data_IF_527554678925
#
_entry.id   IF_527554678925
#
_cell.length_a   1.000
_cell.length_b   1.000
_cell.length_c   1.000
_cell.angle_alpha   90.00
_cell.angle_beta   90.00
_cell.angle_gamma   90.00
#
_symmetry.space_group_name_H-M   'P 1'
#
loop_
_entity.id
_entity.type
_entity.pdbx_description
1 polymer ?
#
# COMPACT_ATOMS: atom_id res chain seq x y z
N UNK A 1 -35.21 -4.18 12.30
CA UNK A 1 -34.41 -4.86 11.77
C UNK A 1 -33.64 -6.03 12.44
N UNK A 2 -33.50 -7.02 12.66
CA UNK A 2 -32.63 -7.57 13.76
C UNK A 2 -31.36 -7.29 13.06
N UNK A 3 -30.65 -6.69 14.70
CA UNK A 3 -29.11 -6.84 14.39
C UNK A 3 -28.46 -7.50 15.12
N UNK A 4 -26.92 -8.10 14.74
CA UNK A 4 -26.18 -8.74 15.01
C UNK A 4 -26.09 -8.57 16.20
N UNK A 5 -26.03 -9.49 17.53
CA UNK A 5 -25.76 -9.29 18.60
C UNK A 5 -24.85 -10.64 19.49
N UNK A 6 -24.35 -10.19 20.31
CA UNK A 6 -23.35 -9.17 20.37
C UNK A 6 -22.58 -8.45 19.37
N UNK A 7 -22.28 -7.29 19.57
CA UNK A 7 -21.88 -6.16 18.74
C UNK A 7 -19.89 -6.63 18.62
N UNK A 8 -19.68 -6.56 17.39
CA UNK A 8 -18.03 -6.72 17.43
C UNK A 8 -17.68 -5.55 16.03
N UNK A 9 -17.19 -4.26 17.17
CA UNK A 9 -16.63 -3.14 16.34
C UNK A 9 -15.82 -3.11 15.44
N UNK A 10 -15.63 -2.37 14.44
CA UNK A 10 -14.77 -2.36 13.47
C UNK A 10 -13.47 -1.47 14.18
N UNK A 11 -12.39 -1.83 13.54
CA UNK A 11 -10.93 -1.30 13.58
C UNK A 11 -10.61 -0.04 12.73
N UNK A 12 -10.16 1.16 13.28
CA UNK A 12 -10.27 2.39 12.04
C UNK A 12 -8.50 2.02 11.87
N UNK A 13 -8.18 0.79 12.13
CA UNK A 13 -6.55 0.69 10.88
C UNK A 13 -7.31 -0.64 10.35
N UNK A 14 -8.56 -1.28 9.99
CA UNK A 14 -8.05 -2.42 9.84
C UNK A 14 -9.26 -2.49 8.05
N UNK A 15 -9.18 -3.70 7.51
CA UNK A 15 -10.11 -3.57 6.32
C UNK A 15 -11.69 -3.84 6.64
N UNK A 16 -12.30 -3.75 5.78
CA UNK A 16 -13.64 -4.34 5.80
C UNK A 16 -13.84 -6.07 5.57
N UNK A 17 -12.81 -6.47 4.87
CA UNK A 17 -12.59 -7.91 4.55
C UNK A 17 -12.07 -8.61 5.83
N UNK A 18 -11.01 -8.01 6.92
CA UNK A 18 -10.51 -8.34 7.49
C UNK A 18 -11.67 -7.99 8.84
N UNK A 19 -12.67 -7.51 9.26
CA UNK A 19 -13.70 -7.24 9.85
C UNK A 19 -14.49 -8.30 9.66
N UNK A 20 -15.08 -8.46 8.53
CA UNK A 20 -15.85 -9.43 8.11
C UNK A 20 -15.45 -10.94 8.62
N UNK A 21 -13.99 -11.21 8.55
CA UNK A 21 -13.72 -12.64 8.74
C UNK A 21 -13.84 -12.77 10.77
N UNK A 22 -13.35 -11.41 11.53
CA UNK A 22 -13.49 -11.55 12.40
C UNK A 22 -14.71 -11.49 13.37
N UNK A 23 -15.82 -11.02 12.37
CA UNK A 23 -17.21 -11.28 12.80
C UNK A 23 -17.67 -12.64 12.68
N UNK A 24 -16.76 -13.09 11.59
CA UNK A 24 -17.57 -14.90 11.58
C UNK A 24 -16.96 -15.91 12.32
N UNK A 25 -15.47 -15.54 13.01
CA UNK A 25 -15.17 -15.54 13.86
C UNK A 25 -15.69 -15.41 15.39
N UNK A 26 -16.09 -14.24 15.30
CA UNK A 26 -16.81 -13.99 16.74
C UNK A 26 -18.22 -14.89 16.67
N UNK A 27 -19.17 -14.69 15.92
CA UNK A 27 -20.59 -15.87 15.35
C UNK A 27 -20.69 -16.95 15.52
N UNK A 28 -20.06 -17.62 14.63
CA UNK A 28 -20.38 -18.54 13.78
C UNK A 28 -18.74 -19.80 13.84
N UNK A 29 -17.92 -19.28 14.44
CA UNK A 29 -16.76 -19.78 14.50
C UNK A 29 -16.40 -20.12 13.36
N UNK A 30 -16.60 -19.88 11.84
CA UNK A 30 -16.38 -20.25 10.81
C UNK A 30 -15.81 -19.49 10.05
N UNK A 31 -16.28 -19.93 8.67
CA UNK A 31 -15.72 -18.87 7.51
C UNK A 31 -16.51 -17.91 6.94
N UNK A 32 -15.84 -16.75 6.49
CA UNK A 32 -16.15 -15.46 6.53
C UNK A 32 -17.64 -15.53 5.51
N UNK A 33 -17.22 -16.44 4.46
CA UNK A 33 -18.18 -16.82 3.45
C UNK A 33 -19.91 -17.35 3.60
N UNK A 34 -19.51 -18.83 4.53
CA UNK A 34 -20.76 -19.38 5.27
C UNK A 34 -21.58 -17.85 6.23
N UNK A 35 -20.53 -17.30 6.78
CA UNK A 35 -21.24 -16.06 7.66
C UNK A 35 -21.99 -14.37 6.57
N UNK A 36 -21.51 -14.53 6.00
CA UNK A 36 -21.87 -13.76 4.83
C UNK A 36 -23.14 -14.03 4.16
N UNK A 37 -23.17 -15.19 4.11
CA UNK A 37 -24.16 -15.81 3.01
C UNK A 37 -26.11 -16.14 4.14
N UNK A 38 -25.28 -16.24 4.92
CA UNK A 38 -26.14 -16.50 6.34
C UNK A 38 -27.52 -15.14 6.59
N UNK A 39 -26.64 -14.13 6.38
CA UNK A 39 -26.66 -12.80 6.82
C UNK A 39 -27.34 -11.96 5.00
N UNK A 40 -27.36 -12.99 3.92
CA UNK A 40 -27.83 -12.86 2.67
C UNK A 40 -27.21 -11.55 1.89
N UNK A 41 -26.08 -11.63 2.12
CA UNK A 41 -24.54 -10.85 1.78
C UNK A 41 -24.03 -12.35 0.69
N UNK A 42 -23.46 -11.41 -0.31
CA UNK A 42 -22.89 -11.89 -1.58
C UNK A 42 -21.17 -11.52 -0.85
N UNK A 43 -20.65 -13.04 -0.47
CA UNK A 43 -19.61 -12.95 -0.34
C UNK A 43 -18.38 -12.21 -1.25
N UNK A 44 -18.46 -12.37 -2.69
CA UNK A 44 -17.95 -11.82 -3.55
C UNK A 44 -17.98 -10.60 -4.06
N UNK A 45 -19.15 -9.77 -4.08
CA UNK A 45 -19.16 -8.39 -3.81
C UNK A 45 -18.85 -7.72 -2.47
N UNK A 46 -18.89 -8.76 -1.38
CA UNK A 46 -18.26 -7.43 0.07
C UNK A 46 -16.46 -7.92 -0.42
N UNK A 47 -16.03 -8.90 -0.87
CA UNK A 47 -14.23 -9.32 -1.07
C UNK A 47 -14.24 -7.87 -1.84
N UNK A 48 -14.87 -7.47 -3.20
CA UNK A 48 -14.52 -6.29 -4.21
C UNK A 48 -14.74 -5.41 -3.27
N UNK A 49 -15.26 -4.97 -1.99
CA UNK A 49 -15.68 -4.07 -1.72
C UNK A 49 -16.94 -2.73 -2.14
N UNK A 50 -17.60 -3.32 -2.82
CA UNK A 50 -18.73 -3.06 -3.21
C UNK A 50 -19.65 -2.00 -2.41
N UNK A 51 -19.61 -1.02 -2.51
CA UNK A 51 -20.03 0.28 -1.34
C UNK A 51 -21.82 -0.07 -0.64
N UNK A 52 -22.76 -0.48 -2.01
CA UNK A 52 -24.03 -0.84 -1.11
C UNK A 52 -23.95 -2.45 -0.65
N UNK A 53 -23.07 -3.51 -0.68
CA UNK A 53 -23.32 -4.61 -0.23
C UNK A 53 -22.07 -5.03 1.25
N UNK A 54 -21.02 -3.72 1.40
CA UNK A 54 -20.62 -3.00 2.64
C UNK A 54 -21.28 -1.85 3.72
N UNK A 55 -22.45 -1.84 2.95
CA UNK A 55 -23.22 -0.66 3.78
C UNK A 55 -24.59 -1.73 4.39
N UNK A 56 -24.67 -2.92 3.63
CA UNK A 56 -25.87 -3.80 4.39
C UNK A 56 -25.09 -4.39 5.33
N UNK A 57 -23.73 -4.39 5.05
CA UNK A 57 -23.17 -5.52 6.54
C UNK A 57 -22.81 -4.48 7.71
N UNK A 58 -22.75 -3.17 7.22
CA UNK A 58 -22.34 -2.53 8.31
C UNK A 58 -23.73 -2.17 9.68
N UNK A 59 -25.45 -2.40 8.22
CA UNK A 59 -26.40 -1.72 8.79
C UNK A 59 -27.00 -2.71 9.95
N UNK A 60 -26.67 -4.37 9.30
CA UNK A 60 -26.79 -5.51 10.12
C UNK A 60 -25.95 -5.51 11.52
N UNK A 61 -24.96 -5.10 11.55
CA UNK A 61 -23.53 -5.26 12.55
C UNK A 61 -23.91 -4.15 12.88
N UNK A 62 -24.65 -3.12 12.85
CA UNK A 62 -24.76 -2.10 13.69
C UNK A 62 -23.77 -1.20 13.57
N UNK A 63 -22.59 -1.10 12.86
CA UNK A 63 -21.52 0.01 12.24
C UNK A 63 -21.67 0.89 11.41
N UNK A 64 -21.47 2.23 11.61
CA UNK A 64 -21.49 3.39 10.89
C UNK A 64 -20.72 3.00 9.68
N UNK A 65 -21.80 3.47 8.84
CA UNK A 65 -20.90 3.12 7.21
C UNK A 65 -20.04 3.77 6.73
N UNK A 66 -19.84 4.83 6.53
CA UNK A 66 -18.92 5.70 6.29
C UNK A 66 -17.47 5.41 6.77
N UNK A 67 -17.10 5.08 8.11
CA UNK A 67 -16.09 4.66 8.82
C UNK A 67 -15.24 3.28 8.42
N UNK A 68 -16.09 2.50 7.76
CA UNK A 68 -15.86 1.39 7.18
C UNK A 68 -15.44 1.35 5.97
N UNK A 69 -16.44 2.03 5.05
CA UNK A 69 -16.04 2.90 3.62
C UNK A 69 -15.00 3.50 3.70
N UNK A 70 -14.64 4.26 4.53
CA UNK A 70 -13.28 5.07 4.20
C UNK A 70 -11.55 4.36 4.43
N UNK A 71 -11.92 3.17 5.28
CA UNK A 71 -10.78 1.93 4.80
C UNK A 71 -11.34 0.92 3.92
N UNK A 72 -12.47 0.97 2.80
CA UNK A 72 -12.74 -0.17 2.08
C UNK A 72 -11.91 -0.03 0.56
N UNK A 73 -11.05 -0.69 0.08
CA UNK A 73 -10.23 -0.87 -0.99
C UNK A 73 -11.29 -1.31 -1.87
N UNK A 74 -12.10 -0.41 -3.20
CA UNK A 74 -13.50 -0.95 -3.85
C UNK A 74 -12.80 -1.12 -5.17
N UNK A 75 -13.11 -2.16 -5.74
CA UNK A 75 -12.48 -2.94 -6.80
C UNK A 75 -13.38 -2.21 -7.99
N UNK A 76 -13.01 -1.17 -9.22
CA UNK A 76 -13.76 -0.34 -10.04
C UNK A 76 -13.89 -1.35 -11.18
N UNK A 77 -12.62 -1.30 -11.59
CA UNK A 77 -11.91 -2.16 -12.89
C UNK A 77 -11.01 -3.09 -12.17
N UNK A 78 -10.50 -4.17 -13.45
CA UNK A 78 -9.38 -5.02 -13.02
C UNK A 78 -8.19 -4.17 -12.91
N UNK A 79 -7.65 -4.66 -11.14
CA UNK A 79 -6.73 -3.80 -10.99
C UNK A 79 -6.34 -2.62 -10.73
N UNK A 80 -8.11 -1.66 -10.97
CA UNK A 80 -8.05 -0.67 -10.40
C UNK A 80 -8.97 -0.40 -9.28
N UNK A 81 -8.40 0.26 -7.55
CA UNK A 81 -9.44 0.31 -6.67
C UNK A 81 -8.82 1.71 -6.07
N UNK A 82 -10.34 1.88 -5.65
CA UNK A 82 -10.74 3.57 -5.06
C UNK A 82 -10.20 2.95 -3.15
N UNK A 83 -10.01 3.68 -2.86
CA UNK A 83 -9.65 4.06 -1.49
C UNK A 83 -9.67 5.35 -0.99
N UNK A 84 -11.03 5.74 -0.53
CA UNK A 84 -11.11 7.33 0.02
C UNK A 84 -11.34 7.22 -1.54
N UNK A 85 -10.82 8.81 -1.27
CA UNK A 85 -10.00 9.42 -2.61
C UNK A 85 -9.16 9.30 -3.02
N UNK A 86 -8.47 8.08 -3.13
CA UNK A 86 -7.29 7.81 -3.60
C UNK A 86 -7.52 6.53 -4.47
N UNK A 87 -7.09 6.56 -6.06
CA UNK A 87 -6.86 5.72 -6.89
C UNK A 87 -5.87 4.98 -6.81
N UNK A 88 -5.91 3.86 -7.29
CA UNK A 88 -4.40 2.69 -6.63
C UNK A 88 -4.35 2.20 -7.85
N UNK A 89 -3.81 1.91 -8.38
CA UNK A 89 -3.70 0.70 -9.72
C UNK A 89 -2.61 -0.58 -8.95
N UNK A 90 -1.04 -0.33 -9.10
CA UNK A 90 0.13 -0.96 -8.79
C UNK A 90 0.46 -1.07 -7.19
N UNK A 91 -0.04 0.17 -6.65
CA UNK A 91 0.26 0.38 -5.05
C UNK A 91 -0.31 -0.55 -4.23
N UNK A 92 -1.62 -1.22 -4.75
CA UNK A 92 -2.22 -2.01 -3.95
C UNK A 92 -1.54 -3.59 -4.01
N UNK A 93 -1.82 -4.34 -2.55
CA UNK A 93 -1.20 -5.36 -2.86
C UNK A 93 -2.52 -6.31 -3.38
N UNK A 94 -2.08 -7.42 -4.07
CA UNK A 94 -3.34 -8.38 -5.02
C UNK A 94 -4.18 -9.27 -3.48
N UNK A 95 -5.07 -9.85 -3.35
CA UNK A 95 -5.70 -10.50 -2.51
C UNK A 95 -4.88 -11.55 -1.56
N UNK A 96 -3.87 -12.72 -2.55
CA UNK A 96 -3.13 -13.67 -2.28
C UNK A 96 -2.35 -13.18 -1.58
N UNK A 97 -1.64 -11.64 -1.44
CA UNK A 97 -0.52 -11.30 -1.06
C UNK A 97 -1.15 -10.61 0.47
N UNK A 98 -0.63 -11.52 1.48
CA UNK A 98 -0.81 -11.70 3.02
C UNK A 98 0.74 -10.77 3.74
N UNK A 99 0.46 -9.89 4.05
CA UNK A 99 1.47 -8.87 4.87
C UNK A 99 1.11 -8.85 6.46
N UNK A 100 1.94 -8.88 7.52
CA UNK A 100 1.79 -8.52 8.96
C UNK A 100 2.86 -7.88 9.55
N UNK A 101 2.76 -7.94 10.56
CA UNK A 101 3.81 -7.06 11.66
C UNK A 101 3.84 -8.30 12.11
N UNK A 102 4.90 -9.23 12.73
CA UNK A 102 4.68 -10.59 13.99
C UNK A 102 4.59 -9.70 15.23
N UNK A 103 4.90 -8.68 15.94
CA UNK A 103 4.54 -7.43 16.86
C UNK A 103 3.08 -7.81 16.51
N UNK A 104 2.68 -6.86 16.03
CA UNK A 104 1.01 -6.21 16.10
C UNK A 104 0.09 -7.85 16.32
N UNK A 105 0.57 -8.71 15.73
CA UNK A 105 -0.23 -9.85 15.92
C UNK A 105 -0.46 -10.24 17.18
N UNK A 106 1.53 -10.40 18.05
CA UNK A 106 1.13 -10.53 19.28
C UNK A 106 0.28 -9.97 20.83
N UNK A 107 -0.22 -8.86 19.81
CA UNK A 107 -0.21 -7.80 20.66
C UNK A 107 -1.85 -8.37 20.60
N UNK A 108 -2.06 -8.26 19.20
CA UNK A 108 -3.89 -8.59 19.38
C UNK A 108 -4.31 -10.03 19.98
N UNK A 109 -3.31 -10.88 19.78
CA UNK A 109 -3.43 -12.32 20.58
C UNK A 109 -3.09 -11.93 21.58
N UNK A 110 -2.31 -11.14 22.82
CA UNK A 110 -2.50 -10.95 24.16
C UNK A 110 -4.21 -10.31 24.53
N UNK A 111 -4.77 -8.96 23.67
CA UNK A 111 -5.20 -8.68 23.87
C UNK A 111 -6.71 -9.67 23.79
N UNK A 112 -6.55 -11.02 23.03
CA UNK A 112 -7.87 -12.05 22.81
C UNK A 112 -7.73 -12.49 24.46
N UNK A 113 -6.72 -12.96 24.86
CA UNK A 113 -6.26 -13.92 25.92
C UNK A 113 -6.44 -13.00 26.89
N UNK A 114 -6.45 -11.70 27.05
CA UNK A 114 -6.92 -10.51 28.50
C UNK A 114 -8.73 -10.95 28.83
N UNK A 115 -9.41 -11.24 27.72
CA UNK A 115 -10.48 -11.33 27.87
C UNK A 115 -11.29 -12.57 27.57
N UNK A 116 -10.48 -13.69 27.88
CA UNK A 116 -10.85 -15.26 27.50
C UNK A 116 -11.28 -15.32 25.97
N UNK A 117 -11.17 -14.75 25.06
CA UNK A 117 -11.06 -14.84 23.75
C UNK A 117 -10.29 -15.74 22.69
N UNK A 118 -10.79 -16.30 21.85
CA UNK A 118 -10.81 -16.76 20.58
C UNK A 118 -9.48 -15.98 19.44
N UNK A 119 -8.02 -16.15 19.56
CA UNK A 119 -7.15 -15.06 18.96
C UNK A 119 -7.69 -14.68 17.72
N UNK A 120 -8.48 -15.34 16.67
CA UNK A 120 -8.75 -14.87 15.49
C UNK A 120 -10.18 -13.90 15.66
N UNK A 121 -10.57 -13.75 16.31
CA UNK A 121 -11.58 -12.63 16.87
C UNK A 121 -11.16 -11.22 17.26
N UNK A 122 -9.54 -11.41 17.46
CA UNK A 122 -8.94 -9.96 17.55
C UNK A 122 -7.73 -10.17 16.61
N UNK A 123 -7.03 -10.71 15.56
CA UNK A 123 -6.35 -10.57 14.76
C UNK A 123 -7.02 -10.28 13.62
N UNK A 124 -6.47 -9.12 13.08
CA UNK A 124 -6.93 -7.90 12.14
C UNK A 124 -5.55 -7.55 10.99
N UNK A 125 -6.20 -7.66 9.82
CA UNK A 125 -4.94 -7.14 8.47
C UNK A 125 -5.17 -5.45 8.89
N UNK A 126 -4.25 -5.37 9.32
CA UNK A 126 -4.21 -3.44 8.87
C UNK A 126 -4.34 -2.78 7.34
N UNK A 127 -5.05 -2.18 6.96
CA UNK A 127 -5.35 -1.54 6.11
C UNK A 127 -4.08 -0.93 4.95
N UNK A 128 -2.73 -0.13 5.81
CA UNK A 128 -1.71 -0.14 5.30
C UNK A 128 -0.91 -1.41 4.79
N UNK A 129 -0.98 -2.19 5.20
CA UNK A 129 -0.39 -3.39 4.88
C UNK A 129 -0.98 -4.03 3.47
N UNK A 130 -1.47 -3.53 3.50
CA UNK A 130 -2.26 -3.67 1.89
C UNK A 130 -1.46 -2.67 0.83
N UNK A 131 -0.57 -1.74 1.16
CA UNK A 131 0.29 -1.36 0.35
C UNK A 131 1.65 -1.70 -0.07
N UNK A 132 1.65 -2.14 -0.94
CA UNK A 132 3.14 -2.36 -1.73
C UNK A 132 4.29 -1.86 -0.95
N UNK A 133 4.57 -0.44 -1.38
CA UNK A 133 5.29 0.03 -0.71
C UNK A 133 5.76 0.16 0.98
N UNK A 134 4.74 -0.12 1.25
CA UNK A 134 4.89 -0.08 3.01
C UNK A 134 5.52 -1.59 3.27
N UNK A 135 6.50 -1.34 3.97
CA UNK A 135 7.05 -2.80 4.40
C UNK A 135 7.63 -2.34 5.65
N UNK A 136 7.56 -1.81 6.27
CA UNK A 136 8.43 -1.91 7.52
C UNK A 136 7.00 -1.18 8.34
N UNK A 137 6.44 -2.07 9.56
CA UNK A 137 5.45 -1.55 10.75
C UNK A 137 6.12 -0.14 10.67
N UNK A 138 4.96 0.47 10.94
CA UNK A 138 4.76 2.02 11.45
C UNK A 138 5.09 2.13 13.26
N UNK A 139 4.42 1.04 13.42
CA UNK A 139 4.50 0.76 15.02
C UNK A 139 5.72 0.38 15.53
N UNK A 140 6.00 -0.94 15.22
CA UNK A 140 7.20 -1.52 15.38
C UNK A 140 8.65 -1.70 14.94
N UNK A 141 8.71 -1.09 14.02
CA UNK A 141 10.04 -0.71 13.06
C UNK A 141 10.02 -1.64 12.50
N UNK A 142 9.69 -3.28 12.37
CA UNK A 142 9.83 -4.37 11.79
C UNK A 142 9.46 -4.68 10.54
N UNK A 143 10.43 -5.56 9.93
CA UNK A 143 10.29 -5.82 8.38
C UNK A 143 8.65 -6.64 8.34
N UNK A 144 7.58 -6.22 7.45
CA UNK A 144 6.61 -6.72 7.23
C UNK A 144 6.51 -8.36 6.98
N UNK A 145 6.35 -9.29 7.38
CA UNK A 145 6.43 -10.79 6.78
C UNK A 145 5.46 -10.69 5.81
N UNK A 146 6.05 -11.51 4.15
CA UNK A 146 5.22 -11.46 3.34
C UNK A 146 4.99 -12.99 3.40
N UNK A 147 3.96 -13.82 3.27
CA UNK A 147 3.32 -14.70 2.55
C UNK A 147 2.05 -14.71 1.29
N UNK A 148 1.92 -15.47 0.48
CA UNK A 148 0.94 -15.73 -0.24
C UNK A 148 0.45 -16.74 -0.09
N UNK A 149 -1.36 -16.61 0.28
CA UNK A 149 -2.41 -16.83 0.69
C UNK A 149 -2.40 -18.30 -0.06
N UNK A 150 -2.84 -19.45 0.70
CA UNK A 150 -2.68 -21.19 -0.01
C UNK A 150 -3.97 -20.73 -1.04
N UNK A 151 -4.22 -21.45 -2.24
CA UNK A 151 -5.08 -21.51 -3.20
C UNK A 151 -6.27 -22.00 -2.52
N UNK A 152 -7.86 -21.47 -2.44
CA UNK A 152 -9.04 -21.91 -1.89
C UNK A 152 -8.72 -21.64 -0.54
N UNK A 153 -8.39 -20.81 0.53
CA UNK A 153 -8.20 -20.43 1.26
C UNK A 153 -9.42 -18.28 1.38
N UNK A 154 -9.56 -18.29 0.83
CA UNK A 154 -10.26 -17.06 0.07
C UNK A 154 -11.66 -16.88 1.48
N UNK A 155 -12.18 -18.44 2.48
CA UNK A 155 -12.85 -18.77 2.96
C UNK A 155 -12.73 -18.93 3.94
N UNK A 156 -11.44 -19.14 4.54
CA UNK A 156 -10.72 -19.18 6.16
C UNK A 156 -10.59 -18.29 6.61
N UNK A 157 -11.33 -16.76 6.42
CA UNK A 157 -10.61 -15.53 7.02
C UNK A 157 -9.57 -14.96 6.60
N UNK A 158 -8.76 -13.93 7.41
CA UNK A 158 -7.79 -12.96 6.69
C UNK A 158 -6.25 -13.84 6.70
N UNK A 159 -6.35 -14.62 8.13
CA UNK A 159 -5.06 -15.24 8.68
C UNK A 159 -5.23 -16.28 8.85
N UNK A 160 -7.15 -17.23 8.48
CA UNK A 160 -6.72 -18.54 8.96
C UNK A 160 -6.41 -19.45 7.80
N UNK A 161 -5.11 -20.16 8.68
CA UNK A 161 -3.92 -21.12 7.52
C UNK A 161 -3.08 -20.31 7.12
N UNK A 162 -2.66 -19.54 6.77
CA UNK A 162 -1.66 -18.59 6.74
C UNK A 162 -1.36 -17.81 7.58
N UNK A 163 -1.14 -17.83 9.06
CA UNK A 163 -0.62 -17.38 9.92
C UNK A 163 -0.58 -18.37 11.16
N UNK A 164 -0.31 -19.66 11.15
CA UNK A 164 -0.32 -20.79 12.30
C UNK A 164 0.60 -20.32 13.37
N UNK A 165 1.47 -19.58 13.14
CA UNK A 165 1.98 -18.97 14.83
C UNK A 165 1.61 -18.68 15.69
N UNK A 166 1.93 -19.36 17.00
CA UNK A 166 1.37 -18.87 18.16
C UNK A 166 1.99 -17.71 18.88
N UNK A 167 1.31 -17.16 19.76
CA UNK A 167 1.70 -16.30 20.28
C UNK A 167 3.06 -15.92 20.65
N UNK A 168 3.58 -17.09 21.53
CA UNK A 168 5.19 -17.30 21.95
C UNK A 168 5.68 -17.17 20.75
N UNK A 169 5.64 -17.90 19.76
CA UNK A 169 6.67 -17.79 18.27
C UNK A 169 6.43 -16.54 17.89
N UNK A 170 5.03 -15.20 17.57
CA UNK A 170 5.25 -14.31 17.13
C UNK A 170 6.04 -13.11 17.70
N UNK A 171 6.13 -13.87 19.28
CA UNK A 171 7.10 -12.89 19.97
C UNK A 171 8.13 -13.01 19.56
N UNK A 172 8.44 -14.44 19.76
CA UNK A 172 10.30 -14.90 18.98
C UNK A 172 10.76 -14.36 18.22
N UNK A 173 9.79 -13.95 16.76
CA UNK A 173 10.26 -13.88 15.66
C UNK A 173 10.32 -12.37 16.00
N UNK A 174 9.63 -11.67 16.69
CA UNK A 174 9.55 -9.89 16.60
C UNK A 174 10.56 -9.86 17.52
N UNK A 175 11.29 -10.47 18.67
CA UNK A 175 12.66 -10.01 19.45
C UNK A 175 13.77 -10.52 18.33
N UNK A 176 13.63 -11.16 17.44
CA UNK A 176 14.79 -12.12 16.61
C UNK A 176 15.04 -11.35 15.68
N UNK A 177 14.02 -9.93 14.99
CA UNK A 177 14.43 -9.04 13.91
C UNK A 177 14.36 -8.03 14.07
N UNK A 178 15.77 -7.66 13.49
CA UNK A 178 16.44 -6.47 13.83
C UNK A 178 15.62 -5.25 13.18
N UNK A 179 15.36 -4.37 13.22
CA UNK A 179 14.33 -3.02 13.71
C UNK A 179 14.91 -2.38 12.43
N UNK A 180 14.51 -1.95 11.54
CA UNK A 180 14.52 -1.45 10.16
C UNK A 180 14.20 0.47 9.94
N UNK A 181 15.07 0.84 9.45
CA UNK A 181 14.29 2.31 9.62
C UNK A 181 13.32 2.53 8.61
N UNK A 182 12.08 3.35 8.89
CA UNK A 182 11.00 3.84 8.33
C UNK A 182 11.12 4.36 6.81
N UNK A 183 10.96 4.08 6.12
CA UNK A 183 11.46 4.70 4.50
C UNK A 183 10.58 5.79 4.70
N UNK A 184 10.82 7.28 4.38
CA UNK A 184 9.59 8.60 4.73
C UNK A 184 8.57 8.60 3.30
N UNK A 185 9.08 7.45 2.39
CA UNK A 185 7.85 7.36 1.86
C UNK A 185 7.01 6.63 2.09
N UNK A 186 6.88 5.25 2.97
CA UNK A 186 5.67 4.85 3.45
C UNK A 186 5.23 5.66 4.80
N UNK A 187 5.61 6.58 5.37
CA UNK A 187 5.21 7.31 6.20
C UNK A 187 4.02 8.48 5.42
N UNK A 188 4.76 8.92 4.25
CA UNK A 188 3.77 9.62 3.70
C UNK A 188 2.84 9.07 2.94
N UNK A 189 2.73 7.67 2.81
CA UNK A 189 1.33 6.82 2.02
C UNK A 189 0.70 6.64 3.64
N UNK A 190 1.19 6.12 4.56
CA UNK A 190 -0.05 5.94 5.33
C UNK A 190 -0.35 7.29 6.47
N UNK A 191 0.34 8.19 5.86
CA UNK A 191 -0.28 10.04 6.53
C UNK A 191 -1.16 10.13 5.70
N UNK A 192 -1.10 9.69 4.06
CA UNK A 192 -2.31 9.83 3.38
C UNK A 192 -3.32 9.13 3.51
N UNK A 193 -3.18 7.91 3.66
CA UNK A 193 -4.31 7.16 3.69
C UNK A 193 -5.12 7.69 5.12
N UNK A 194 -4.12 8.11 6.16
CA UNK A 194 -5.13 8.22 7.40
C UNK A 194 -5.55 9.79 7.25
N UNK A 195 -5.53 10.88 6.09
CA UNK A 195 -6.38 12.03 5.60
C UNK A 195 -5.48 13.03 6.23
N UNK A 196 -4.39 12.55 6.52
CA UNK A 196 -3.27 14.13 6.98
C UNK A 196 -2.46 14.40 5.34
N UNK A 197 -2.16 15.22 5.55
CA UNK A 197 -1.64 16.25 4.12
C UNK A 197 0.11 16.06 4.61
N UNK A 198 0.69 15.98 3.35
CA UNK A 198 1.97 15.83 2.67
C UNK A 198 2.46 16.96 2.10
N UNK A 199 3.72 16.76 1.94
CA UNK A 199 4.69 17.47 0.76
C UNK A 199 3.31 18.36 -0.78
N UNK A 200 3.05 19.67 -0.83
CA UNK A 200 1.91 20.11 -1.78
C UNK A 200 2.21 19.15 -3.04
N UNK A 201 3.56 19.07 -3.79
CA UNK A 201 3.57 18.70 -4.70
C UNK A 201 3.15 17.28 -5.07
N UNK A 202 3.32 16.59 -3.82
CA UNK A 202 2.85 15.06 -3.45
C UNK A 202 1.25 15.12 -3.91
N UNK A 203 0.89 16.11 -2.91
CA UNK A 203 -0.32 15.60 -2.57
C UNK A 203 -1.19 16.50 -3.65
N UNK A 204 -0.96 17.14 -4.65
CA UNK A 204 -1.89 17.89 -5.88
C UNK A 204 -1.77 16.39 -7.23
N UNK A 205 -1.96 15.32 -6.77
CA UNK A 205 -1.75 14.49 -7.97
C UNK A 205 -1.81 13.41 -7.08
N UNK A 206 -2.74 12.27 -7.68
CA UNK A 206 -3.50 11.03 -7.07
C UNK A 206 -2.22 10.51 -6.19
N UNK A 207 -2.03 9.85 -5.34
CA UNK A 207 -1.26 8.87 -4.19
C UNK A 207 -0.70 7.98 -5.40
N UNK A 208 -1.09 7.03 -6.40
CA UNK A 208 -0.47 6.67 -7.17
C UNK A 208 0.63 6.92 -8.10
N UNK A 209 0.32 8.19 -8.57
CA UNK A 209 1.00 8.68 -9.21
C UNK A 209 2.62 9.68 -8.24
N UNK A 210 2.06 9.90 -7.10
CA UNK A 210 3.04 10.47 -6.02
C UNK A 210 4.00 9.06 -5.52
N UNK A 211 3.45 8.46 -5.21
CA UNK A 211 4.13 6.87 -5.05
C UNK A 211 5.08 6.43 -6.04
N UNK A 212 4.30 6.64 -7.33
CA UNK A 212 5.18 5.86 -8.71
C UNK A 212 6.49 6.95 -9.32
N UNK A 213 6.08 8.40 -9.17
CA UNK A 213 7.11 9.19 -9.29
C UNK A 213 8.62 9.42 -8.83
N UNK A 214 7.97 9.19 -7.39
CA UNK A 214 9.17 9.26 -6.08
C UNK A 214 10.00 7.78 -6.70
N UNK A 215 9.33 6.87 -6.73
CA UNK A 215 10.29 5.31 -6.81
C UNK A 215 10.92 5.49 -8.13
N UNK A 216 10.04 6.30 -9.44
CA UNK A 216 11.11 6.27 -10.60
C UNK A 216 11.88 7.38 -10.64
N UNK A 217 12.04 8.47 -9.93
CA UNK A 217 12.58 9.24 -9.70
C UNK A 217 14.68 8.81 -9.35
N UNK A 218 13.30 8.03 -8.13
CA UNK A 218 14.87 7.27 -7.47
C UNK A 218 15.57 6.72 -7.81
N UNK A 219 15.06 5.44 -8.72
CA UNK A 219 15.72 4.38 -9.16
C UNK A 219 16.53 5.50 -10.83
N UNK A 220 15.85 6.51 -11.29
CA UNK A 220 17.09 7.20 -12.67
C UNK A 220 17.79 7.56 -11.71
N UNK A 221 17.79 8.09 -10.09
CA UNK A 221 19.35 8.57 -9.50
C UNK A 221 20.36 7.20 -9.31
N UNK A 222 19.64 6.20 -8.89
CA UNK A 222 20.47 5.53 -8.11
C UNK A 222 21.18 4.18 -9.09
N UNK A 223 20.01 3.76 -10.20
CA UNK A 223 20.66 2.29 -10.81
C UNK A 223 21.10 3.25 -12.18
N UNK A 224 21.36 2.04 -12.78
CA UNK A 224 21.82 2.37 -14.47
C UNK A 224 20.89 2.87 -15.53
N UNK A 225 21.01 3.37 -16.54
CA UNK A 225 19.83 3.86 -17.56
C UNK A 225 19.71 2.70 -18.18
N UNK A 226 17.75 2.33 -17.95
CA UNK A 226 17.10 1.55 -18.38
C UNK A 226 16.98 0.23 -17.17
N UNK A 227 17.52 0.44 -16.38
CA UNK A 227 16.71 0.00 -14.93
C UNK A 227 15.02 -0.49 -14.68
N UNK A 228 14.24 -1.16 -14.95
CA UNK A 228 12.84 -0.42 -14.30
C UNK A 228 12.52 -0.98 -12.92
N UNK A 229 11.38 -0.44 -12.05
CA UNK A 229 11.60 -0.53 -11.05
C UNK A 229 10.97 -2.23 -10.54
N UNK A 230 10.34 -2.76 -11.69
CA UNK A 230 10.00 -4.41 -11.30
C UNK A 230 11.38 -5.25 -11.28
N UNK A 231 12.08 -4.92 -11.87
CA UNK A 231 13.42 -5.56 -12.05
C UNK A 231 14.25 -5.55 -10.07
N UNK A 232 13.66 -4.03 -9.80
CA UNK A 232 14.30 -3.94 -8.90
C UNK A 232 14.02 -5.10 -7.36
N UNK A 233 15.10 -5.68 -7.07
CA UNK A 233 15.26 -6.64 -5.56
C UNK A 233 14.29 -5.93 -4.22
N UNK A 234 14.10 -6.16 -3.15
CA UNK A 234 12.98 -5.36 -2.16
C UNK A 234 14.13 -4.19 -1.76
N UNK A 235 15.20 -4.78 -1.28
CA UNK A 235 16.63 -3.88 -0.75
C UNK A 235 16.58 -2.60 -1.65
N UNK A 236 16.86 -2.80 -3.11
CA UNK A 236 17.05 -1.76 -3.89
C UNK A 236 15.87 -0.72 -4.06
N UNK A 237 14.72 -1.14 -4.23
CA UNK A 237 13.17 -0.24 -4.03
C UNK A 237 13.18 0.51 -3.06
N UNK A 238 13.69 -0.25 -1.91
CA UNK A 238 13.85 0.80 -0.51
C UNK A 238 14.79 2.02 -0.79
N UNK A 239 15.76 1.51 -1.27
CA UNK A 239 16.56 2.53 -1.24
C UNK A 239 16.84 3.75 -2.44
N UNK A 240 15.93 3.31 -3.53
CA UNK A 240 15.57 3.97 -4.82
C UNK A 240 13.97 4.62 -4.34
N UNK A 241 13.14 4.47 -3.48
CA UNK A 241 12.07 5.16 -2.54
C UNK A 241 12.78 6.35 -1.81
N UNK A 242 13.65 5.82 -0.92
CA UNK A 242 14.39 6.74 0.05
C UNK A 242 15.34 8.02 -1.20
N UNK A 243 15.61 7.50 -1.74
CA UNK A 243 16.47 9.00 -2.56
C UNK A 243 15.72 9.35 -3.47
N UNK A 244 14.46 9.09 -4.28
CA UNK A 244 13.87 9.81 -5.13
C UNK A 244 12.56 10.80 -3.83
N UNK A 245 12.57 10.19 -2.81
CA UNK A 245 11.92 11.30 -1.95
C UNK A 245 12.64 12.53 -1.33
N UNK A 246 14.19 12.52 -1.15
CA UNK A 246 14.52 13.28 -0.96
C UNK A 246 14.60 14.38 -1.76
N UNK A 247 14.06 14.23 -3.02
CA UNK A 247 13.52 15.61 -3.87
C UNK A 247 12.64 15.46 -4.16
N UNK A 248 11.31 14.88 -4.61
CA UNK A 248 10.06 14.86 -4.79
C UNK A 248 9.05 15.76 -3.37
N UNK A 249 9.78 15.34 -2.17
CA UNK A 249 9.16 16.08 -1.14
C UNK A 249 9.60 17.69 -0.69
N UNK A 250 10.81 17.83 -1.72
CA UNK A 250 10.97 19.78 -1.78
C UNK A 250 10.09 20.05 -3.50
N UNK A 251 9.21 19.34 -3.53
CA UNK A 251 8.45 20.16 -4.69
C UNK A 251 9.15 19.95 -6.01
N UNK A 252 8.54 20.93 -7.00
CA UNK A 252 9.14 21.09 -8.07
C UNK A 252 10.69 21.52 -8.21
N UNK A 253 11.53 22.44 -7.45
CA UNK A 253 12.50 22.71 -6.84
C UNK A 253 13.16 21.59 -6.91
N UNK A 254 13.52 20.73 -6.11
CA UNK A 254 13.65 19.11 -6.07
C UNK A 254 13.79 18.14 -7.18
N UNK A 255 12.85 18.30 -7.72
CA UNK A 255 13.00 17.30 -9.13
C UNK A 255 13.47 17.77 -10.06
N UNK A 256 13.60 19.20 -10.27
CA UNK A 256 14.43 19.80 -11.19
C UNK A 256 15.89 19.92 -10.90
N UNK A 257 16.19 19.63 -9.51
CA UNK A 257 17.49 19.61 -9.16
C UNK A 257 18.13 18.04 -9.67
N UNK A 258 17.09 17.12 -9.32
CA UNK A 258 17.71 15.77 -9.57
C UNK A 258 17.72 15.64 -11.10
N UNK A 259 17.00 16.16 -12.03
CA UNK A 259 16.97 16.38 -13.29
C UNK A 259 18.16 16.60 -13.86
N UNK A 260 18.83 17.77 -13.15
CA UNK A 260 20.43 18.34 -13.30
C UNK A 260 21.35 17.48 -12.99
N UNK A 261 21.23 16.56 -11.97
CA UNK A 261 22.04 15.25 -11.58
C UNK A 261 22.04 14.26 -12.54
N UNK A 262 20.73 13.94 -13.15
CA UNK A 262 20.61 13.14 -14.28
C UNK A 262 21.38 13.19 -15.42
N UNK A 263 21.57 14.66 -15.58
CA UNK A 263 21.82 15.31 -17.28
C UNK A 263 23.48 15.57 -17.11
N UNK A 264 23.68 15.88 -15.69
CA UNK A 264 25.31 15.57 -15.48
C UNK A 264 25.71 14.09 -15.76
N UNK A 265 25.13 13.54 -15.45
CA UNK A 265 25.81 12.26 -15.10
C UNK A 265 26.25 11.44 -16.74
N UNK A 266 24.65 11.78 -17.80
CA UNK A 266 25.02 11.29 -18.91
C UNK A 266 25.24 12.06 -20.28
N UNK A 267 25.47 13.68 -20.04
CA UNK A 267 26.48 14.24 -20.44
C UNK A 267 27.57 14.71 -19.43
N UNK A 268 28.82 14.57 -19.15
CA UNK A 268 29.60 14.51 -18.63
C UNK A 268 30.77 15.72 -19.35
N UNK A 269 30.75 15.73 -20.63
CA UNK A 269 31.26 16.81 -21.62
C UNK A 269 30.26 18.18 -21.97
N UNK A 270 29.43 18.35 -21.58
CA UNK A 270 28.10 19.65 -21.38
C UNK A 270 27.70 19.33 -22.91
N UNK A 271 27.58 18.29 -24.23
CA UNK A 271 27.08 18.45 -25.01
C UNK A 271 25.88 16.87 -25.29
N UNK A 272 24.82 17.86 -25.17
CA UNK A 272 23.64 17.13 -25.03
C UNK A 272 23.07 16.70 -26.53
N UNK A 273 23.19 15.68 -26.57
CA UNK A 273 23.02 14.63 -28.04
C UNK A 273 21.84 13.86 -27.34
N UNK A 274 21.13 13.53 -28.54
CA UNK A 274 19.80 12.47 -28.12
C UNK A 274 20.05 11.20 -27.66
N UNK A 275 21.44 10.68 -27.85
CA UNK A 275 21.81 9.46 -27.01
C UNK A 275 22.28 9.66 -25.68
N UNK A 276 22.64 10.83 -25.70
CA UNK A 276 22.75 11.28 -23.98
C UNK A 276 21.16 11.76 -23.36
N UNK A 277 20.25 12.12 -23.79
CA UNK A 277 19.15 12.45 -23.31
C UNK A 277 18.52 10.60 -22.96
N UNK A 278 18.69 9.97 -23.88
CA UNK A 278 18.21 8.57 -23.51
C UNK A 278 18.96 8.16 -22.36
N UNK A 279 20.15 8.02 -22.19
CA UNK A 279 21.02 7.06 -21.44
C UNK A 279 20.97 8.41 -20.10
N UNK A 280 20.42 9.23 -19.98
CA UNK A 280 20.36 10.47 -18.55
C UNK A 280 18.66 9.94 -17.92
N UNK A 281 17.97 10.32 -19.01
CA UNK A 281 16.09 9.93 -18.66
C UNK A 281 16.01 8.82 -19.33
N UNK A 282 16.26 7.58 -20.01
CA UNK A 282 15.39 6.62 -20.22
C UNK A 282 14.21 6.27 -19.25
N UNK A 283 14.55 6.07 -18.56
CA UNK A 283 13.57 5.25 -17.29
C UNK A 283 12.26 5.94 -17.29
N UNK A 284 12.24 7.35 -16.85
CA UNK A 284 11.85 8.54 -16.80
C UNK A 284 10.99 8.70 -18.39
N UNK A 285 11.30 8.61 -19.38
CA UNK A 285 11.42 8.49 -20.88
C UNK A 285 10.21 7.27 -20.90
N UNK A 286 10.81 6.30 -20.52
CA UNK A 286 9.86 5.14 -21.11
C UNK A 286 8.87 4.65 -20.37
N UNK A 287 8.61 5.21 -18.76
CA UNK A 287 7.34 5.30 -18.32
C UNK A 287 6.48 6.27 -18.21
N UNK A 288 7.12 7.53 -18.96
CA UNK A 288 6.32 8.47 -19.89
C UNK A 288 5.27 7.91 -20.79
N UNK A 289 5.77 6.81 -20.89
CA UNK A 289 4.72 6.09 -22.36
C UNK A 289 3.59 4.93 -21.67
N UNK A 290 3.62 4.85 -20.65
CA UNK A 290 2.09 4.18 -19.36
C UNK A 290 1.33 5.10 -19.95
N UNK A 291 -0.08 4.21 -20.13
CA UNK A 291 -1.64 4.96 -20.57
C UNK A 291 -2.14 5.13 -18.82
N UNK A 292 -2.42 6.34 -18.43
CA UNK A 292 -2.79 6.35 -17.20
C UNK A 292 -2.04 7.43 -16.50
N UNK A 293 -1.45 8.61 -16.89
CA UNK A 293 -0.58 9.76 -16.23
C UNK A 293 -0.31 10.39 -15.69
N UNK A 294 1.24 10.11 -16.00
CA UNK A 294 2.43 11.06 -15.02
C UNK A 294 2.13 12.51 -15.30
N UNK A 295 1.22 13.03 -15.46
CA UNK A 295 1.10 14.40 -15.35
C UNK A 295 2.43 15.14 -14.90
N UNK A 296 2.77 15.53 -13.88
CA UNK A 296 3.14 16.50 -13.45
C UNK A 296 4.47 16.18 -13.53
N UNK A 297 4.93 14.95 -13.02
CA UNK A 297 6.74 15.00 -13.38
C UNK A 297 7.45 14.72 -14.64
N UNK A 298 6.07 14.05 -15.73
CA UNK A 298 6.42 14.19 -16.81
C UNK A 298 6.49 15.02 -17.80
N UNK A 299 5.66 16.25 -17.38
CA UNK A 299 5.70 17.59 -17.88
C UNK A 299 6.49 18.26 -17.00
N UNK A 300 7.05 18.66 -16.19
CA UNK A 300 8.56 19.27 -15.42
C UNK A 300 9.81 18.60 -16.47
N UNK A 301 9.91 16.70 -16.63
CA UNK A 301 10.87 16.50 -17.16
C UNK A 301 10.47 17.13 -18.99
N UNK A 302 9.57 17.44 -19.59
CA UNK A 302 9.35 17.68 -21.01
C UNK A 302 10.10 19.17 -21.12
N UNK A 303 9.60 19.97 -20.10
CA UNK A 303 9.84 21.14 -20.08
C UNK A 303 11.87 21.37 -19.84
N UNK A 304 12.23 20.37 -19.23
CA UNK A 304 13.91 20.58 -18.61
C UNK A 304 14.19 19.83 -19.77
N UNK A 305 14.06 19.17 -20.38
CA UNK A 305 14.29 18.76 -21.93
C UNK A 305 14.17 19.64 -23.14
N UNK A 306 13.40 20.16 -23.39
CA UNK A 306 13.05 21.65 -24.22
C UNK A 306 13.83 22.58 -23.63
N UNK A 307 14.29 22.99 -22.48
CA UNK A 307 14.93 23.94 -22.23
C UNK A 307 16.88 23.85 -22.99
N UNK A 308 16.61 22.19 -23.01
CA UNK A 308 18.33 21.76 -23.16
C UNK A 308 18.57 22.18 -24.78
N UNK A 309 17.42 22.28 -25.49
CA UNK A 309 17.24 22.41 -27.06
C UNK A 309 17.16 24.34 -27.48
N UNK A 310 16.25 25.03 -26.46
CA UNK A 310 16.37 26.27 -26.65
C UNK A 310 17.96 27.24 -26.43
N UNK A 311 18.72 26.70 -25.30
CA UNK A 311 19.76 27.32 -24.69
C UNK A 311 20.85 26.65 -25.85
N UNK A 312 21.06 26.36 -27.08
CA UNK A 312 21.98 26.53 -27.91
C UNK A 312 20.92 27.86 -28.94
#
# INVERSE_FOLDING_TARGET
MARLFPLLPFKVDETHWSWAARMAAFHIRGSVNTFLRDLGLDPFLVSLGQPDEVTRLCNLAGQEPETVLRNTPIQHIRRVYRLGDQTLIDSLCPPRDLRFCPACLAEDDAAACAVGQDTSIHRRERLIWRMKPIRICPVHALSLIRRDRPEGSEETGVFGGSVPETTPMLKDIAVNTEPCPKSPLQSYIAGRIGGRSGPAWLDDQPLEQAIRATKLLGTALAFEPYTFIDDLSNKERDAASALGWRFTSRGEHGIRRAFRLLQARGAPKGLMTRRSIQNSFGNLLDDAHYPGGHAPIRRLLKEHIARLFTAK
#
